data_IF_301448550763
#
_entry.id   IF_301448550763
#
_cell.length_a   1.000
_cell.length_b   1.000
_cell.length_c   1.000
_cell.angle_alpha   90.00
_cell.angle_beta   90.00
_cell.angle_gamma   90.00
#
_symmetry.space_group_name_H-M   'P 1'
#
loop_
_entity.id
_entity.type
_entity.pdbx_description
1 polymer ?
#
# COMPACT_ATOMS: atom_id res chain seq x y z
N UNK A 1 -0.12 -5.35 -10.90
CA UNK A 1 -0.39 -6.01 -9.69
C UNK A 1 0.29 -6.94 -9.13
N UNK A 2 1.35 -7.14 -8.33
CA UNK A 2 1.56 -8.85 -7.88
C UNK A 2 0.64 -8.77 -6.66
N UNK A 3 -0.38 -9.89 -7.02
CA UNK A 3 -1.75 -9.72 -6.32
C UNK A 3 -0.95 -10.61 -4.71
N UNK A 4 0.03 -11.00 -4.60
CA UNK A 4 1.04 -11.76 -3.68
C UNK A 4 1.19 -11.18 -2.31
N UNK A 5 1.42 -9.98 -2.50
CA UNK A 5 1.84 -9.05 -1.59
C UNK A 5 3.50 -8.99 -1.48
N UNK A 6 4.25 -9.01 -2.27
CA UNK A 6 5.43 -9.27 -2.74
C UNK A 6 6.43 -7.98 -2.94
N UNK A 7 7.58 -7.59 -2.90
CA UNK A 7 7.96 -6.43 -2.92
C UNK A 7 9.69 -6.89 -3.29
N UNK A 8 10.01 -6.31 -4.78
CA UNK A 8 11.59 -6.18 -4.91
C UNK A 8 11.81 -5.27 -4.52
N UNK A 9 13.59 -5.22 -3.49
CA UNK A 9 14.01 -3.70 -3.03
C UNK A 9 15.28 -3.94 -2.87
N UNK A 10 16.13 -3.05 -3.33
CA UNK A 10 17.25 -2.72 -2.96
C UNK A 10 17.18 -2.88 -1.10
N UNK A 11 18.82 -3.61 -0.63
CA UNK A 11 18.62 -3.74 0.89
C UNK A 11 19.59 -4.31 1.03
N UNK A 12 20.77 -3.83 2.11
CA UNK A 12 21.69 -4.20 2.19
C UNK A 12 23.13 -3.99 1.01
N UNK A 13 23.14 -5.54 0.80
CA UNK A 13 24.12 -5.59 -0.07
C UNK A 13 24.16 -6.46 -1.69
N UNK A 14 22.70 -6.23 -1.88
CA UNK A 14 21.85 -6.89 -2.50
C UNK A 14 20.31 -6.38 -3.18
N UNK A 15 19.79 -6.95 -4.06
CA UNK A 15 18.34 -6.72 -4.12
C UNK A 15 17.72 -8.02 -3.73
N UNK A 16 16.51 -7.61 -2.84
CA UNK A 16 15.90 -8.48 -1.88
C UNK A 16 14.67 -9.09 -2.54
N UNK A 17 13.74 -10.04 -2.67
CA UNK A 17 12.38 -10.33 -2.64
C UNK A 17 12.28 -10.15 -1.28
N UNK A 18 10.68 -9.12 -0.59
CA UNK A 18 10.46 -9.67 0.33
C UNK A 18 9.01 -9.73 0.35
N UNK A 19 8.30 -10.60 1.30
CA UNK A 19 6.68 -10.60 1.14
C UNK A 19 6.38 -10.87 2.37
N UNK A 20 4.85 -10.50 2.65
CA UNK A 20 4.74 -10.63 4.22
C UNK A 20 3.24 -11.33 3.57
N UNK A 21 3.05 -12.74 3.59
CA UNK A 21 2.14 -13.21 3.81
C UNK A 21 1.37 -13.34 5.12
N UNK A 22 0.23 -14.22 5.09
CA UNK A 22 -0.88 -14.31 6.06
C UNK A 22 -0.19 -14.57 7.13
N UNK A 23 0.73 -16.15 7.31
CA UNK A 23 1.46 -16.63 8.06
C UNK A 23 2.81 -15.55 8.86
N UNK A 24 3.81 -15.06 8.22
CA UNK A 24 4.37 -14.11 8.41
C UNK A 24 3.69 -12.75 9.35
N UNK A 25 2.72 -12.10 9.05
CA UNK A 25 2.13 -11.33 9.43
C UNK A 25 1.73 -11.55 10.86
N UNK A 26 0.98 -12.88 10.77
CA UNK A 26 0.34 -13.40 12.47
C UNK A 26 1.65 -13.83 13.35
N UNK A 27 2.98 -14.16 12.62
CA UNK A 27 4.08 -14.16 13.38
C UNK A 27 4.85 -12.88 13.80
N UNK A 28 4.71 -11.57 12.97
CA UNK A 28 5.06 -10.45 13.18
C UNK A 28 3.83 -9.84 14.37
N UNK A 29 2.41 -10.20 14.17
CA UNK A 29 1.37 -9.78 15.79
C UNK A 29 2.15 -10.59 17.00
N UNK A 30 2.54 -11.72 17.01
CA UNK A 30 2.74 -12.53 17.96
C UNK A 30 4.48 -11.83 18.89
N UNK A 31 5.29 -11.59 17.76
CA UNK A 31 6.00 -11.42 18.29
C UNK A 31 6.16 -9.53 19.06
N UNK A 32 5.40 -9.26 18.73
CA UNK A 32 4.94 -7.64 19.13
C UNK A 32 3.91 -7.30 20.01
N UNK A 33 3.51 -8.33 20.24
CA UNK A 33 1.68 -8.12 20.83
C UNK A 33 0.91 -6.98 20.31
N UNK A 34 1.33 -7.46 19.57
CA UNK A 34 0.48 -5.82 18.81
C UNK A 34 -0.44 -6.38 17.37
N UNK A 35 -1.60 -5.47 17.25
CA UNK A 35 -2.34 -5.72 15.73
C UNK A 35 -1.21 -5.22 14.75
N UNK A 36 -1.18 -5.81 13.24
CA UNK A 36 -0.21 -5.71 12.42
C UNK A 36 -0.75 -4.09 11.65
N UNK A 37 -1.71 -3.56 11.66
CA UNK A 37 -2.26 -2.25 11.00
C UNK A 37 -1.39 -1.27 12.28
N UNK A 38 -1.46 -1.42 13.58
CA UNK A 38 -1.00 -0.17 14.79
C UNK A 38 0.62 -0.45 14.33
N UNK A 39 1.08 -1.30 13.98
CA UNK A 39 2.87 -1.36 13.95
C UNK A 39 3.09 -0.36 12.35
N UNK A 40 2.44 -0.77 11.27
CA UNK A 40 2.14 0.44 10.48
C UNK A 40 2.21 1.68 10.31
N UNK A 41 1.09 1.77 11.49
CA UNK A 41 0.51 3.45 11.72
C UNK A 41 1.75 3.79 12.50
N UNK A 42 2.63 3.33 13.58
CA UNK A 42 3.96 3.54 14.38
C UNK A 42 5.04 3.90 13.46
N UNK A 43 4.80 2.88 12.23
CA UNK A 43 6.19 2.90 11.18
C UNK A 43 5.61 4.33 10.57
N UNK A 44 4.51 4.59 9.90
CA UNK A 44 4.31 5.89 9.09
C UNK A 44 4.64 7.02 10.12
N UNK A 45 4.12 7.15 11.19
CA UNK A 45 3.76 8.26 12.05
C UNK A 45 5.18 8.28 13.01
N UNK A 46 6.06 7.43 12.70
CA UNK A 46 7.13 8.11 13.40
C UNK A 46 7.30 6.89 15.06
N UNK A 47 6.20 6.82 15.65
CA UNK A 47 6.19 6.06 16.43
C UNK A 47 6.35 5.02 17.10
N UNK A 48 7.62 4.30 15.80
CA UNK A 48 8.21 2.94 16.06
C UNK A 48 9.28 2.87 16.93
N UNK A 49 8.86 1.14 17.31
CA UNK A 49 9.99 0.78 18.27
C UNK A 49 11.11 0.15 17.27
N UNK A 50 12.32 -0.09 17.63
CA UNK A 50 13.70 -0.70 16.88
C UNK A 50 13.07 -2.14 16.39
N UNK A 51 12.21 -2.97 16.81
CA UNK A 51 11.97 -4.02 16.84
C UNK A 51 10.88 -3.95 15.69
N UNK A 52 10.15 -2.64 15.75
CA UNK A 52 8.88 -2.62 14.43
C UNK A 52 9.53 -2.71 12.94
N UNK A 53 10.87 -2.50 12.50
CA UNK A 53 11.90 -1.87 11.53
C UNK A 53 12.30 -3.77 11.50
N UNK A 54 13.22 -4.57 13.04
CA UNK A 54 13.46 -5.34 12.56
C UNK A 54 12.90 -6.62 12.45
N UNK A 55 12.04 -6.75 12.94
CA UNK A 55 10.67 -8.02 12.83
C UNK A 55 10.16 -7.59 11.60
N UNK A 56 9.72 -6.40 10.88
CA UNK A 56 9.37 -6.41 9.80
C UNK A 56 10.29 -6.92 8.75
N UNK A 57 11.51 -6.59 8.69
CA UNK A 57 12.60 -6.93 7.45
C UNK A 57 12.84 -7.98 7.81
N UNK A 58 12.50 -9.08 8.74
CA UNK A 58 13.19 -10.36 9.06
C UNK A 58 12.18 -11.14 8.25
N UNK A 59 11.07 -10.97 8.77
CA UNK A 59 10.23 -11.92 8.38
C UNK A 59 9.22 -11.52 7.01
N UNK A 60 9.47 -10.56 6.66
CA UNK A 60 9.59 -10.32 4.89
C UNK A 60 10.80 -10.84 4.45
N UNK A 61 12.05 -11.32 4.37
CA UNK A 61 13.06 -11.57 3.67
C UNK A 61 12.28 -13.33 3.82
N UNK A 62 12.28 -13.97 4.68
CA UNK A 62 11.78 -15.18 5.42
C UNK A 62 10.60 -15.45 4.29
N UNK A 63 9.45 -14.63 4.76
CA UNK A 63 8.60 -15.04 3.34
C UNK A 63 8.56 -14.81 1.88
N UNK A 64 9.65 -14.31 1.99
CA UNK A 64 10.61 -13.99 0.12
C UNK A 64 10.78 -15.06 -0.24
N UNK A 65 11.46 -15.99 0.37
CA UNK A 65 11.90 -17.77 0.38
C UNK A 65 13.10 -17.46 0.80
N UNK A 66 13.83 -16.22 1.77
CA UNK A 66 15.19 -16.53 2.57
C UNK A 66 15.21 -17.54 3.47
N UNK A 67 16.25 -17.78 3.49
CA UNK A 67 16.30 -19.02 4.60
C UNK A 67 16.52 -18.84 6.30
N UNK A 68 15.63 -18.57 6.81
CA UNK A 68 15.33 -18.25 8.84
C UNK A 68 17.01 -17.79 8.71
N UNK A 69 17.34 -18.76 9.10
CA UNK A 69 19.30 -17.90 9.58
C UNK A 69 20.03 -17.32 8.52
N UNK A 70 19.88 -16.99 7.51
CA UNK A 70 20.31 -16.32 6.90
C UNK A 70 19.60 -14.75 6.61
N UNK A 71 18.57 -14.82 6.58
CA UNK A 71 17.79 -13.63 7.01
C UNK A 71 17.78 -13.06 8.38
N UNK A 72 18.06 -13.61 9.51
CA UNK A 72 18.44 -13.36 10.73
C UNK A 72 19.75 -12.80 11.07
N UNK A 73 21.24 -13.13 10.49
CA UNK A 73 22.35 -12.69 9.89
C UNK A 73 22.33 -11.02 9.39
N UNK A 74 21.20 -11.36 8.19
CA UNK A 74 21.35 -9.99 7.33
C UNK A 74 20.47 -8.76 7.98
N UNK A 75 19.53 -9.02 8.93
CA UNK A 75 18.97 -8.33 9.71
C UNK A 75 19.54 -7.82 10.50
N UNK A 76 20.50 -8.76 11.09
CA UNK A 76 21.56 -8.35 12.74
C UNK A 76 22.61 -7.23 12.26
N UNK A 77 23.02 -7.74 11.20
CA UNK A 77 24.26 -7.37 10.46
C UNK A 77 24.05 -5.63 9.93
N UNK A 78 22.36 -5.51 9.04
CA UNK A 78 22.28 -4.31 8.13
C UNK A 78 21.19 -3.45 9.24
N UNK A 79 20.17 -3.90 9.71
CA UNK A 79 19.63 -3.39 10.81
C UNK A 79 19.52 -2.72 12.29
N UNK A 80 20.14 -4.11 13.06
CA UNK A 80 19.88 -3.91 14.34
C UNK A 80 21.81 -3.20 14.57
N UNK A 81 22.81 -3.60 13.67
CA UNK A 81 24.02 -2.73 13.66
C UNK A 81 24.59 -1.24 13.76
N UNK A 82 23.30 -1.14 13.17
CA UNK A 82 23.01 0.16 12.13
C UNK A 82 21.99 1.50 12.34
N UNK A 83 21.98 2.93 12.04
CA UNK A 83 20.73 3.98 11.93
C UNK A 83 19.49 3.46 12.21
N UNK A 84 19.19 2.90 13.29
CA UNK A 84 17.15 2.62 12.81
C UNK A 84 16.85 3.34 11.75
N UNK A 85 17.09 4.49 11.61
CA UNK A 85 16.56 5.17 10.41
C UNK A 85 16.69 5.01 8.79
N UNK A 86 17.65 4.03 8.74
CA UNK A 86 18.24 4.07 7.81
C UNK A 86 17.39 2.73 6.86
N UNK A 87 16.97 2.02 7.73
CA UNK A 87 15.63 0.87 7.16
C UNK A 87 14.40 0.93 7.35
N UNK A 88 14.19 2.43 8.08
CA UNK A 88 12.34 2.79 8.07
C UNK A 88 11.83 2.55 6.89
N UNK A 89 12.15 3.11 5.70
CA UNK A 89 11.61 3.31 4.53
C UNK A 89 11.05 1.40 3.93
N UNK A 90 12.29 0.99 4.09
CA UNK A 90 11.94 -0.56 3.52
C UNK A 90 10.88 -1.09 4.40
N UNK A 91 11.05 -1.27 5.59
CA UNK A 91 9.95 -1.63 6.62
C UNK A 91 8.50 -1.37 5.92
N UNK A 92 8.20 0.03 5.88
CA UNK A 92 7.14 0.62 5.61
C UNK A 92 6.93 -0.17 4.29
N UNK A 93 7.79 -0.07 3.50
CA UNK A 93 7.40 -0.72 1.94
C UNK A 93 6.81 -2.02 2.41
N UNK A 94 7.93 -3.00 3.10
CA UNK A 94 7.24 -4.30 3.36
C UNK A 94 5.79 -4.68 3.87
N UNK A 95 5.88 -3.81 5.25
CA UNK A 95 4.76 -4.04 6.12
C UNK A 95 3.18 -3.41 4.71
N UNK A 96 3.52 -2.08 4.27
CA UNK A 96 2.66 -1.68 3.75
C UNK A 96 1.80 -2.58 2.62
N UNK A 97 2.75 -3.09 1.47
CA UNK A 97 2.55 -4.59 0.79
C UNK A 97 1.88 -5.92 1.07
N UNK A 98 2.19 -6.10 2.87
CA UNK A 98 1.58 -6.85 3.21
C UNK A 98 0.33 -6.57 4.05
N UNK A 99 -0.10 -5.60 4.24
CA UNK A 99 -1.27 -5.00 4.38
C UNK A 99 -2.47 -4.58 3.14
N UNK A 100 -1.76 -3.59 2.73
CA UNK A 100 -2.68 -2.67 1.59
C UNK A 100 -2.50 -3.30 0.03
N UNK A 101 -1.29 -5.00 -0.35
CA UNK A 101 -1.86 -4.52 -1.54
C UNK A 101 0.00 -3.89 -2.06
N UNK A 102 0.79 -4.46 -2.63
CA UNK A 102 1.52 -4.04 -3.55
C UNK A 102 1.58 -3.07 -4.62
N UNK A 103 1.80 -1.87 -4.36
CA UNK A 103 1.59 -0.63 -5.48
C UNK A 103 2.28 -1.01 -6.71
N UNK A 104 1.97 -0.82 -8.03
CA UNK A 104 2.16 -1.02 -9.27
C UNK A 104 3.53 0.20 -9.68
N UNK A 105 3.60 1.10 -8.70
CA UNK A 105 4.42 2.24 -8.98
C UNK A 105 5.99 2.39 -8.83
N UNK A 106 6.10 0.99 -8.28
CA UNK A 106 7.98 0.58 -8.12
C UNK A 106 8.31 -0.22 -9.65
N UNK A 107 7.94 -0.10 -10.57
CA UNK A 107 8.25 -0.49 -12.03
C UNK A 107 8.96 0.48 -12.51
N UNK A 108 10.21 1.21 -11.30
CA UNK A 108 11.13 1.92 -12.02
C UNK A 108 12.17 1.20 -12.91
N UNK A 109 12.34 1.03 -14.12
CA UNK A 109 12.69 0.27 -15.78
C UNK A 109 12.32 0.11 -16.61
N UNK A 110 10.90 0.42 -16.91
CA UNK A 110 10.63 0.62 -17.74
C UNK A 110 9.84 1.65 -18.65
N UNK A 111 10.93 2.55 -19.13
CA UNK A 111 10.76 3.96 -19.81
C UNK A 111 11.82 3.44 -21.02
N UNK A 112 11.42 3.22 -22.22
CA UNK A 112 12.29 3.72 -23.53
C UNK A 112 11.39 2.60 -24.23
N UNK A 113 10.39 2.81 -25.25
CA UNK A 113 10.17 2.64 -26.55
C UNK A 113 9.34 3.55 -26.79
N UNK A 114 9.52 4.37 -28.00
CA UNK A 114 8.77 5.44 -28.22
C UNK A 114 7.35 5.07 -29.24
N UNK A 115 6.04 5.36 -28.78
CA UNK A 115 5.13 6.26 -30.16
C UNK A 115 5.34 7.18 -30.40
N UNK A 116 5.50 7.99 -31.08
CA UNK A 116 5.29 9.05 -30.97
C UNK A 116 4.39 8.98 -32.26
N UNK A 117 3.60 10.11 -32.17
CA UNK A 117 2.31 10.02 -32.68
C UNK A 117 2.63 10.24 -33.88
N UNK A 118 1.54 9.37 -35.12
CA UNK A 118 0.79 9.46 -36.28
C UNK A 118 -0.54 9.75 -36.20
N UNK A 119 -0.78 11.18 -36.89
CA UNK A 119 -2.22 12.03 -36.89
C UNK A 119 -3.29 11.32 -37.94
N UNK A 120 -4.19 11.85 -37.37
CA UNK A 120 -5.70 11.62 -37.98
C UNK A 120 -5.45 10.27 -38.82
N UNK A 121 -7.42 9.60 -38.62
CA UNK A 121 -8.21 9.52 -39.66
C UNK A 121 -9.48 9.87 -38.75
N UNK A 122 -9.85 11.39 -39.09
CA UNK A 122 -10.69 11.75 -38.74
C UNK A 122 -12.68 10.70 -39.09
N UNK A 123 -13.60 10.36 -38.91
CA UNK A 123 -14.43 10.76 -39.32
C UNK A 123 -15.75 10.20 -37.64
N UNK A 124 -16.21 11.77 -37.47
CA UNK A 124 -17.48 11.74 -36.62
C UNK A 124 -18.34 10.73 -37.20
N UNK A 125 -19.09 9.99 -36.52
CA UNK A 125 -20.73 10.06 -36.84
C UNK A 125 -21.57 10.50 -35.62
N UNK A 126 -22.37 11.83 -35.98
CA UNK A 126 -23.22 12.11 -35.83
C UNK A 126 -24.10 11.95 -34.14
N UNK A 127 -24.22 12.41 -33.68
CA UNK A 127 -25.88 13.13 -32.81
C UNK A 127 -26.72 11.79 -33.02
N UNK A 128 -27.34 11.72 -31.58
CA UNK A 128 -28.46 11.79 -31.52
C UNK A 128 -28.77 11.83 -29.57
N UNK A 129 -28.98 13.14 -29.50
CA UNK A 129 -29.02 13.98 -28.15
C UNK A 129 -30.57 13.18 -27.96
N UNK A 130 -31.22 12.44 -26.95
CA UNK A 130 -32.64 12.24 -26.37
C UNK A 130 -32.22 12.18 -24.84
N UNK A 131 -32.09 13.09 -24.25
CA UNK A 131 -32.17 13.78 -22.63
C UNK A 131 -33.68 13.35 -22.95
N UNK A 132 -34.66 12.89 -22.22
CA UNK A 132 -36.06 13.34 -21.92
C UNK A 132 -36.07 14.56 -20.99
N UNK A 133 -36.74 15.57 -21.55
CA UNK A 133 -36.53 16.75 -20.37
C UNK A 133 -37.06 17.13 -18.92
N UNK A 134 -36.23 17.38 -18.66
CA UNK A 134 -37.27 17.56 -16.72
C UNK A 134 -37.41 18.47 -16.97
N UNK A 135 -39.48 18.18 -16.97
CA UNK A 135 -40.57 18.78 -16.40
C UNK A 135 -40.58 18.90 -14.49
N UNK A 136 -40.08 20.01 -14.16
CA UNK A 136 -40.66 20.31 -13.01
C UNK A 136 -42.26 20.72 -12.92
N UNK A 137 -42.38 20.16 -11.87
CA UNK A 137 -43.98 20.75 -11.04
C UNK A 137 -43.89 20.29 -9.66
N UNK A 138 -43.08 21.37 -8.87
CA UNK A 138 -43.93 22.04 -8.12
C UNK A 138 -44.82 23.07 -8.47
N UNK A 139 -46.09 23.48 -7.60
CA UNK A 139 -46.20 23.99 -6.82
C UNK A 139 -47.50 23.77 -5.72
N UNK A 140 -46.82 24.26 -4.74
CA UNK A 140 -47.71 25.09 -3.01
C UNK A 140 -49.11 24.39 -2.77
N UNK A 141 -48.82 23.90 -1.30
CA UNK A 141 -49.23 24.98 -0.32
C UNK A 141 -49.44 24.48 0.54
N UNK A 142 -48.91 25.54 2.06
CA UNK A 142 -49.45 25.65 3.03
C UNK A 142 -49.92 24.90 4.13
N UNK A 143 -48.97 25.11 5.26
CA UNK A 143 -49.54 25.58 6.62
C UNK A 143 -49.81 24.66 7.58
N UNK A 144 -49.29 24.21 8.49
CA UNK A 144 -49.56 25.08 10.11
C UNK A 144 -48.73 24.36 10.90
N UNK A 145 -48.49 25.45 11.93
CA UNK A 145 -47.44 25.34 13.13
C UNK A 145 -48.62 24.90 14.52
N UNK A 146 -47.98 24.08 14.94
CA UNK A 146 -48.02 24.06 16.39
C UNK A 146 -47.06 23.26 17.43
N UNK A 147 -46.26 24.11 18.20
CA UNK A 147 -46.13 23.89 20.03
C UNK A 147 -46.73 23.21 20.60
N UNK A 148 -46.78 22.25 21.41
CA UNK A 148 -46.72 22.39 23.10
C UNK A 148 -46.65 20.70 23.92
N UNK A 149 -45.38 20.90 24.78
CA UNK A 149 -45.31 21.13 26.00
C UNK A 149 -45.93 19.77 27.05
N UNK A 150 -45.63 18.96 27.64
CA UNK A 150 -45.95 18.03 28.13
C UNK A 150 -44.94 17.17 29.01
#
# INVERSE_FOLDING_TARGET
MSRDASVTLDFADDTYHFRLAWGEIEKLQEERDTGPYVILDRLLTGRWLVQDIASTIRLGLIGGGMEPIAALKLTRSYVEGRPPLENLVVAQRVLGAGLLGASDEDEVGKKSEAASPEEEKSLSPTENSDLPPSTGTEPSSASRRKKSAG
#
